data_IF_506105612235
#
_entry.id   IF_506105612235
#
_cell.length_a   1.000
_cell.length_b   1.000
_cell.length_c   1.000
_cell.angle_alpha   90.00
_cell.angle_beta   90.00
_cell.angle_gamma   90.00
#
_symmetry.space_group_name_H-M   'P 1'
#
loop_
_entity.id
_entity.type
_entity.pdbx_description
1 polymer ?
#
# COMPACT_ATOMS: atom_id res chain seq x y z
N UNK A 1 3.79 -4.75 4.88
CA UNK A 1 2.56 -5.56 4.60
C UNK A 1 3.18 -6.73 5.71
N UNK A 2 4.21 -7.00 5.86
CA UNK A 2 4.40 -7.85 6.81
C UNK A 2 4.24 -7.83 8.67
N UNK A 3 4.28 -6.56 8.51
CA UNK A 3 3.72 -6.46 10.30
C UNK A 3 2.38 -6.70 10.25
N UNK A 4 1.36 -5.94 9.55
CA UNK A 4 0.11 -6.38 9.61
C UNK A 4 -0.58 -8.14 9.70
N UNK A 5 0.46 -8.35 8.57
CA UNK A 5 0.01 -10.06 8.45
C UNK A 5 0.70 -10.71 9.42
N UNK A 6 1.79 -10.36 10.28
CA UNK A 6 2.21 -11.07 11.64
C UNK A 6 1.03 -10.73 12.98
N UNK A 7 0.41 -9.63 12.37
CA UNK A 7 -0.36 -9.56 13.78
C UNK A 7 -2.01 -10.15 13.12
N UNK A 8 -2.48 -10.53 12.32
CA UNK A 8 -3.55 -11.39 11.33
C UNK A 8 -4.66 -10.10 11.49
N UNK A 9 -3.67 -9.00 10.72
CA UNK A 9 -4.54 -7.78 10.34
C UNK A 9 -4.17 -8.08 8.70
N UNK A 10 -5.43 -7.45 8.23
CA UNK A 10 -5.44 -7.42 6.12
C UNK A 10 -5.25 -6.27 6.17
N UNK A 11 -4.05 -6.30 4.74
CA UNK A 11 -3.75 -5.03 4.63
C UNK A 11 -3.62 -4.92 2.77
N UNK A 12 -3.60 -3.78 2.41
CA UNK A 12 -3.60 -3.66 0.70
C UNK A 12 -2.78 -2.17 0.41
N UNK A 13 -1.98 -2.76 -0.59
CA UNK A 13 -1.22 -1.21 -1.46
C UNK A 13 -2.21 -0.97 -2.20
N UNK A 14 -2.75 0.44 -2.36
CA UNK A 14 -3.18 1.36 -3.47
C UNK A 14 -2.32 2.09 -3.71
N UNK A 15 -2.43 1.97 -4.56
CA UNK A 15 -1.31 2.76 -5.67
C UNK A 15 -2.21 3.62 -6.57
N UNK A 16 -2.92 4.71 -6.07
CA UNK A 16 -3.47 6.09 -6.12
C UNK A 16 -2.71 7.57 -5.22
N UNK A 17 -2.31 6.97 -4.09
CA UNK A 17 -2.10 8.47 -3.39
C UNK A 17 -1.32 9.48 -3.99
N UNK A 18 -0.47 9.54 -5.18
CA UNK A 18 0.06 10.57 -5.96
C UNK A 18 -1.20 11.46 -6.81
N UNK A 19 -2.06 10.66 -7.60
CA UNK A 19 -3.13 11.65 -8.09
C UNK A 19 -3.71 12.03 -7.01
N UNK A 20 -4.25 11.63 -5.93
CA UNK A 20 -4.71 11.87 -4.89
C UNK A 20 -4.38 13.13 -3.80
N UNK A 21 -3.17 13.16 -3.85
CA UNK A 21 -2.41 14.01 -3.37
C UNK A 21 -1.99 15.19 -3.99
N UNK A 22 -2.13 15.12 -5.42
CA UNK A 22 -1.97 16.19 -6.50
C UNK A 22 -4.00 16.75 -6.25
N UNK A 23 -5.13 16.26 -6.16
CA UNK A 23 -5.95 16.91 -6.17
C UNK A 23 -6.20 17.70 -4.89
N UNK A 24 -7.33 18.52 -5.48
CA UNK A 24 -7.63 19.93 -3.95
C UNK A 24 -7.84 19.13 -3.05
N UNK A 25 -8.68 18.16 -2.67
CA UNK A 25 -9.37 17.35 -1.66
C UNK A 25 -8.01 16.72 -1.45
N UNK A 26 -6.94 16.12 -1.93
CA UNK A 26 -6.04 15.50 -1.27
C UNK A 26 -5.01 16.16 -0.35
N UNK A 27 -4.96 18.00 -0.88
CA UNK A 27 -3.74 19.12 -0.45
C UNK A 27 -5.07 19.21 1.10
N UNK A 28 -6.13 19.43 0.80
CA UNK A 28 -7.02 20.06 1.80
C UNK A 28 -6.72 18.92 3.55
N UNK A 29 -6.58 16.98 2.68
CA UNK A 29 -6.41 16.55 3.79
C UNK A 29 -4.80 16.52 4.56
N UNK A 30 -4.28 16.84 3.43
CA UNK A 30 -2.40 16.71 4.13
C UNK A 30 -2.80 18.04 5.24
N UNK A 31 -3.19 19.06 4.43
CA UNK A 31 -3.36 20.68 5.62
C UNK A 31 -4.32 19.99 6.61
N UNK A 32 -5.13 19.35 6.81
CA UNK A 32 -5.76 19.28 8.09
C UNK A 32 -5.31 18.11 8.70
N UNK A 33 -4.88 17.23 8.19
CA UNK A 33 -3.43 16.21 9.04
C UNK A 33 -2.14 17.00 9.52
N UNK A 34 -1.83 18.11 9.16
CA UNK A 34 -0.86 18.80 9.42
C UNK A 34 0.53 18.44 8.71
N UNK A 35 0.42 18.02 7.26
CA UNK A 35 1.23 17.53 6.85
C UNK A 35 2.04 18.81 5.89
N UNK A 36 2.99 19.46 6.53
CA UNK A 36 3.53 20.36 5.86
C UNK A 36 4.74 20.26 4.90
N UNK A 37 5.27 20.59 3.70
CA UNK A 37 6.58 20.48 2.96
C UNK A 37 5.95 19.45 1.52
N UNK A 38 6.90 19.70 0.60
CA UNK A 38 7.14 19.03 -0.84
C UNK A 38 7.16 17.36 -0.65
N UNK A 39 6.01 16.77 -0.18
CA UNK A 39 5.93 15.32 -0.24
C UNK A 39 5.21 14.99 -1.64
N UNK A 40 5.66 13.73 -1.90
CA UNK A 40 4.64 13.19 -3.30
C UNK A 40 4.02 11.69 -2.56
N UNK A 41 2.62 11.72 -2.81
CA UNK A 41 2.22 10.04 -2.53
C UNK A 41 2.11 9.52 -3.21
N UNK A 42 2.90 8.14 -2.50
CA UNK A 42 3.70 7.18 -3.29
C UNK A 42 2.49 5.78 -3.65
N UNK A 43 1.97 5.55 -2.65
CA UNK A 43 0.99 4.62 -1.53
C UNK A 43 0.38 4.32 -0.62
N UNK A 44 -1.20 3.39 -0.10
CA UNK A 44 -1.16 4.00 0.67
C UNK A 44 -1.62 2.35 1.55
N UNK A 45 -1.42 2.18 2.71
CA UNK A 45 -1.25 0.81 3.37
C UNK A 45 -3.28 1.31 3.93
N UNK A 46 -3.72 0.33 3.30
CA UNK A 46 -5.16 0.16 4.01
C UNK A 46 -4.89 -0.71 5.27
N UNK A 47 -5.30 -0.67 6.43
CA UNK A 47 -5.44 -1.78 7.47
C UNK A 47 -6.98 -2.60 7.90
N UNK A 48 -7.42 -3.23 7.93
CA UNK A 48 -8.43 -3.80 8.65
C UNK A 48 -8.69 -5.24 9.21
N UNK A 49 -9.75 -5.53 9.56
CA UNK A 49 -10.15 -7.17 9.84
C UNK A 49 -10.83 -7.72 8.70
N UNK A 50 -10.19 -9.06 8.07
CA UNK A 50 -10.70 -9.69 6.43
C UNK A 50 -11.98 -10.26 6.72
N UNK A 51 -12.55 -9.85 6.52
CA UNK A 51 -14.18 -10.30 5.68
C UNK A 51 -14.21 -11.37 4.69
N UNK A 52 -13.91 -13.14 5.35
CA UNK A 52 -14.43 -13.79 4.21
C UNK A 52 -12.57 -14.49 4.07
N UNK A 53 -12.62 -15.05 3.20
CA UNK A 53 -11.34 -15.84 3.05
C UNK A 53 -10.22 -15.05 2.16
N UNK A 54 -9.27 -15.40 2.80
CA UNK A 54 -7.52 -14.90 2.31
C UNK A 54 -7.35 -15.26 1.20
N UNK A 55 -7.14 -14.64 0.00
CA UNK A 55 -6.51 -14.91 -0.91
C UNK A 55 -5.67 -16.23 -1.04
N UNK A 56 -5.40 -17.52 -2.03
CA UNK A 56 -4.60 -18.15 -1.95
C UNK A 56 -3.52 -17.77 -2.57
N UNK A 57 -1.95 -18.56 -2.24
CA UNK A 57 -0.87 -17.82 -2.71
C UNK A 57 -0.43 -18.15 -4.10
N UNK A 58 -0.59 -17.33 -5.28
CA UNK A 58 0.06 -18.00 -6.36
C UNK A 58 1.52 -18.37 -6.39
N UNK A 59 1.84 -19.72 -7.82
CA UNK A 59 2.79 -20.06 -7.75
C UNK A 59 3.48 -19.13 -8.23
N UNK A 60 4.90 -19.27 -7.85
CA UNK A 60 6.27 -18.08 -8.15
C UNK A 60 6.34 -18.30 -9.45
N UNK A 61 6.29 -17.26 -10.28
CA UNK A 61 6.82 -17.39 -11.86
C UNK A 61 8.18 -17.93 -12.13
N UNK A 62 8.41 -18.64 -13.12
CA UNK A 62 9.02 -19.38 -13.52
C UNK A 62 10.18 -18.18 -13.84
N UNK A 63 11.29 -18.78 -14.34
CA UNK A 63 12.66 -17.34 -14.88
C UNK A 63 12.76 -16.05 -14.21
N UNK A 64 12.22 -16.24 -12.78
CA UNK A 64 12.75 -14.97 -11.84
C UNK A 64 14.01 -14.49 -11.00
N UNK A 65 14.24 -15.92 -11.19
CA UNK A 65 15.77 -16.22 -10.14
C UNK A 65 16.72 -16.06 -11.30
N UNK A 66 18.02 -15.72 -11.57
CA UNK A 66 18.93 -16.35 -12.61
C UNK A 66 20.28 -16.41 -11.55
N UNK A 67 20.94 -17.39 -11.54
CA UNK A 67 22.27 -17.68 -10.64
C UNK A 67 23.49 -17.60 -12.03
N UNK A 68 24.80 -16.77 -11.71
CA UNK A 68 25.72 -16.70 -12.24
C UNK A 68 26.88 -17.04 -11.53
N UNK A 69 27.61 -17.80 -11.94
CA UNK A 69 28.77 -18.95 -11.22
C UNK A 69 30.08 -17.88 -10.96
#
# INVERSE_FOLDING_TARGET
>A
MLAAHSLNIGSCWIHRAKQEFESEEGKEILKSLGINGDYEGIGHCVLGYIDGNYPNIPARKENRVYYID
#
